data_IF_504178278574
#
_entry.id   IF_504178278574
#
_cell.length_a   1.000
_cell.length_b   1.000
_cell.length_c   1.000
_cell.angle_alpha   90.00
_cell.angle_beta   90.00
_cell.angle_gamma   90.00
#
_symmetry.space_group_name_H-M   'P 1'
#
loop_
_entity.id
_entity.type
_entity.pdbx_description
1 polymer ?
#
# COMPACT_ATOMS: atom_id res chain seq x y z
N UNK A 1 30.19 18.49 -28.03
CA UNK A 1 29.99 17.01 -27.12
C UNK A 1 29.66 17.22 -25.74
N UNK A 2 28.87 17.46 -25.41
CA UNK A 2 28.28 17.57 -23.94
C UNK A 2 27.77 16.00 -23.72
N UNK A 3 28.56 15.67 -22.59
CA UNK A 3 28.35 14.79 -21.80
C UNK A 3 26.92 14.48 -21.12
N UNK A 4 26.16 14.21 -21.50
CA UNK A 4 24.90 13.97 -20.73
C UNK A 4 25.08 13.03 -18.95
N UNK A 5 25.24 13.77 -17.97
CA UNK A 5 25.02 13.24 -17.07
C UNK A 5 23.89 11.91 -16.43
N UNK A 6 24.39 10.41 -16.68
CA UNK A 6 23.59 9.63 -16.30
C UNK A 6 23.31 9.64 -15.18
N UNK A 7 22.09 9.63 -14.82
CA UNK A 7 21.46 9.91 -13.56
C UNK A 7 21.78 8.43 -12.86
N UNK A 8 22.55 8.60 -11.45
CA UNK A 8 22.84 7.40 -10.71
C UNK A 8 20.89 6.70 -10.40
N UNK A 9 21.24 5.69 -10.84
CA UNK A 9 20.14 4.78 -10.26
C UNK A 9 19.81 4.82 -8.76
N UNK A 10 18.84 5.39 -8.72
CA UNK A 10 18.63 5.77 -7.18
C UNK A 10 18.87 4.24 -6.72
N UNK A 11 19.44 3.91 -5.08
CA UNK A 11 19.41 2.35 -4.78
C UNK A 11 17.78 2.39 -4.00
N UNK A 12 17.36 1.61 -3.45
CA UNK A 12 16.07 1.20 -2.79
C UNK A 12 16.00 2.40 -1.81
N UNK A 13 17.38 2.09 -0.56
CA UNK A 13 17.03 3.00 0.44
C UNK A 13 17.52 4.81 -0.16
N UNK A 14 17.92 4.90 -1.21
CA UNK A 14 17.56 6.61 -1.70
C UNK A 14 16.63 7.04 -1.61
N UNK A 15 15.17 6.05 -1.47
CA UNK A 15 13.87 6.40 -1.76
C UNK A 15 12.93 6.01 -0.51
N UNK A 16 13.60 5.71 0.76
CA UNK A 16 13.36 6.18 2.17
C UNK A 16 12.69 7.22 2.57
N UNK A 17 11.93 7.55 3.20
CA UNK A 17 11.92 8.64 4.15
C UNK A 17 12.68 8.75 5.13
N UNK A 18 13.51 10.07 4.93
CA UNK A 18 14.74 10.14 6.22
C UNK A 18 13.90 10.55 7.44
N UNK A 19 13.90 9.66 8.47
CA UNK A 19 13.04 10.35 9.89
C UNK A 19 13.64 11.79 10.08
N UNK A 20 14.74 11.90 9.95
CA UNK A 20 15.90 13.84 10.71
C UNK A 20 14.98 14.47 9.83
N UNK A 21 14.58 14.49 8.81
CA UNK A 21 13.37 15.73 8.21
C UNK A 21 12.32 15.27 8.39
N UNK A 22 11.56 14.89 9.38
CA UNK A 22 10.27 14.62 9.57
C UNK A 22 9.55 16.17 10.52
N UNK A 23 10.68 16.12 10.98
CA UNK A 23 9.68 17.73 12.75
C UNK A 23 10.13 18.55 11.70
N UNK A 24 11.01 18.88 10.81
CA UNK A 24 11.21 20.46 10.27
C UNK A 24 9.98 20.49 9.03
N UNK A 25 9.89 19.17 8.14
CA UNK A 25 8.71 18.91 7.65
C UNK A 25 7.23 19.13 7.57
N UNK A 26 7.23 18.77 9.11
CA UNK A 26 5.73 18.96 9.91
C UNK A 26 5.44 20.26 10.37
N UNK A 27 6.68 21.26 11.14
CA UNK A 27 6.36 22.45 11.04
C UNK A 27 6.47 23.29 9.90
N UNK A 28 6.69 23.00 8.74
CA UNK A 28 7.01 23.86 8.10
C UNK A 28 5.54 23.68 6.93
N UNK A 29 5.23 22.80 6.98
CA UNK A 29 3.83 22.09 6.19
C UNK A 29 2.23 22.35 6.88
N UNK A 30 2.65 21.98 8.20
CA UNK A 30 1.20 21.94 9.17
C UNK A 30 0.59 20.39 8.62
N UNK A 31 0.90 19.80 7.99
CA UNK A 31 -0.05 18.27 7.70
C UNK A 31 -0.54 17.92 8.73
N UNK A 32 -1.88 17.11 8.61
CA UNK A 32 -2.87 16.45 10.17
C UNK A 32 -2.25 14.82 10.08
N UNK A 33 -1.65 14.41 8.55
CA UNK A 33 -1.03 13.05 8.44
C UNK A 33 -0.13 13.16 7.29
N UNK A 34 0.68 12.32 8.06
CA UNK A 34 2.34 12.11 6.86
C UNK A 34 2.03 11.02 6.63
N UNK A 35 2.07 10.75 4.85
CA UNK A 35 2.53 9.35 4.25
C UNK A 35 3.95 9.42 4.24
N UNK A 36 4.74 8.17 4.28
CA UNK A 36 5.84 7.72 4.58
C UNK A 36 6.55 6.63 3.78
N UNK A 37 7.75 6.49 3.09
CA UNK A 37 8.08 5.83 2.41
C UNK A 37 9.15 5.25 3.20
N UNK A 38 9.19 3.39 3.17
CA UNK A 38 9.77 2.34 3.64
C UNK A 38 10.02 1.14 3.33
N UNK A 39 9.82 1.24 1.52
CA UNK A 39 9.86 0.14 0.85
C UNK A 39 8.69 -0.63 0.18
N UNK A 40 7.22 0.58 -0.03
CA UNK A 40 5.98 -0.15 -0.65
C UNK A 40 6.01 0.52 -1.93
N UNK A 41 5.38 -0.21 -2.65
CA UNK A 41 4.78 0.88 -4.41
C UNK A 41 3.25 0.54 -4.12
N UNK A 42 3.00 1.32 -5.46
CA UNK A 42 1.67 1.04 -5.96
C UNK A 42 1.72 0.28 -7.27
N UNK A 43 0.58 -0.35 -7.38
CA UNK A 43 0.52 -1.47 -7.93
C UNK A 43 0.43 -3.09 -7.88
N UNK A 44 0.54 -3.78 -8.73
CA UNK A 44 0.92 -5.55 -8.58
C UNK A 44 2.44 -5.43 -8.39
N UNK A 45 2.80 -5.81 -7.88
CA UNK A 45 4.51 -6.47 -7.13
C UNK A 45 4.87 -7.68 -8.13
N UNK A 46 5.84 -7.07 -9.10
CA UNK A 46 6.29 -8.35 -9.88
C UNK A 46 7.67 -9.00 -8.93
N UNK A 47 8.48 -8.61 -7.97
CA UNK A 47 8.46 -8.75 -7.12
C UNK A 47 8.42 -8.62 -5.39
N UNK A 48 8.62 -9.88 -4.26
CA UNK A 48 7.84 -9.33 -3.53
C UNK A 48 8.79 -7.93 -2.81
N UNK A 49 8.20 -6.56 -2.24
CA UNK A 49 9.47 -5.67 -1.60
C UNK A 49 9.47 -5.97 -0.45
N UNK A 50 10.86 -5.68 -0.57
CA UNK A 50 11.49 -5.55 1.33
C UNK A 50 10.78 -4.19 2.06
N UNK A 51 10.36 -4.29 2.69
CA UNK A 51 10.30 -3.14 3.93
C UNK A 51 11.21 -2.97 5.01
N UNK A 52 11.33 -1.44 5.09
CA UNK A 52 12.15 -1.39 5.91
C UNK A 52 11.72 -0.74 7.41
N UNK A 53 11.36 -1.85 8.03
CA UNK A 53 10.52 -0.99 9.01
C UNK A 53 10.91 -0.45 10.24
N UNK A 54 12.23 0.10 10.27
CA UNK A 54 12.87 0.35 11.10
C UNK A 54 12.96 1.99 10.98
N UNK A 55 12.52 2.17 9.42
CA UNK A 55 11.98 3.58 9.24
C UNK A 55 10.66 4.17 9.87
N UNK A 56 9.72 3.11 10.08
CA UNK A 56 8.33 3.46 10.67
C UNK A 56 9.10 3.73 11.81
N UNK A 57 9.45 2.90 12.94
CA UNK A 57 10.07 3.35 13.82
C UNK A 57 10.47 4.97 14.36
N UNK A 58 11.55 4.59 13.94
CA UNK A 58 12.54 6.53 14.05
C UNK A 58 11.33 7.07 13.80
N UNK A 59 10.67 7.44 12.64
CA UNK A 59 9.85 8.59 11.98
C UNK A 59 8.29 8.42 13.60
N UNK A 60 8.02 7.66 14.06
CA UNK A 60 7.43 7.69 15.29
C UNK A 60 7.88 8.05 16.21
N UNK A 61 9.07 8.11 16.73
CA UNK A 61 10.15 8.55 17.94
C UNK A 61 9.71 9.91 18.08
N UNK A 62 9.69 10.38 16.32
CA UNK A 62 9.72 11.92 16.04
C UNK A 62 8.76 12.97 16.30
N UNK A 63 7.28 11.96 15.84
CA UNK A 63 6.50 12.78 15.73
C UNK A 63 5.00 11.84 16.27
N UNK A 64 4.05 13.16 16.75
CA UNK A 64 2.81 12.08 16.63
C UNK A 64 1.67 12.22 15.87
N UNK A 65 2.16 13.03 14.89
CA UNK A 65 0.86 12.94 13.79
C UNK A 65 0.82 11.37 13.20
N UNK A 66 -0.68 11.00 12.41
CA UNK A 66 -0.80 10.14 12.12
C UNK A 66 0.10 9.88 11.09
N UNK A 67 0.30 8.54 11.22
CA UNK A 67 1.63 7.53 9.60
C UNK A 67 0.64 7.37 8.87
N UNK A 68 0.59 7.51 7.03
CA UNK A 68 0.05 7.03 6.29
C UNK A 68 0.95 6.24 5.68
N UNK A 69 0.42 4.44 5.76
CA UNK A 69 1.44 4.01 4.16
C UNK A 69 0.20 3.58 3.18
N UNK A 70 1.37 3.95 1.82
CA UNK A 70 0.80 4.39 0.48
C UNK A 70 1.46 2.67 0.26
N UNK A 71 0.35 2.27 -1.29
CA UNK A 71 0.82 0.81 -1.52
C UNK A 71 1.21 -0.35 -0.83
N UNK A 72 0.35 -0.15 -0.08
CA UNK A 72 -0.52 -1.29 1.01
C UNK A 72 -1.03 -3.01 0.17
N UNK A 73 -1.30 -2.72 -0.83
CA UNK A 73 -1.73 -4.27 -1.17
C UNK A 73 -0.65 -4.83 -1.51
N UNK A 74 -0.51 -6.37 -1.40
CA UNK A 74 -0.11 -7.24 -1.83
C UNK A 74 1.10 -7.72 -0.66
N UNK A 75 1.15 -6.87 0.19
CA UNK A 75 2.31 -7.34 1.49
C UNK A 75 1.74 -8.41 2.25
N UNK A 76 2.70 -9.48 3.03
CA UNK A 76 2.00 -10.26 4.04
C UNK A 76 0.85 -9.93 5.06
N UNK A 77 0.06 -11.10 5.68
CA UNK A 77 -0.88 -10.15 6.97
C UNK A 77 0.37 -10.10 8.08
N UNK A 78 1.33 -10.30 8.44
CA UNK A 78 2.37 -10.36 9.35
C UNK A 78 3.25 -9.27 9.00
N UNK A 79 3.48 -8.66 8.45
CA UNK A 79 3.84 -7.40 7.49
C UNK A 79 2.70 -6.43 7.70
N UNK A 80 1.51 -6.45 7.68
CA UNK A 80 0.46 -5.33 7.79
C UNK A 80 0.42 -5.51 9.25
N UNK A 81 0.26 -6.63 10.47
CA UNK A 81 0.24 -6.05 11.52
C UNK A 81 1.71 -5.46 12.06
N UNK A 82 2.42 -5.74 11.68
CA UNK A 82 4.14 -5.32 12.04
C UNK A 82 3.98 -3.73 11.85
N UNK A 83 3.58 -3.67 10.43
CA UNK A 83 3.65 -1.86 10.65
C UNK A 83 2.87 -1.21 11.10
N UNK A 84 1.64 -2.05 11.64
CA UNK A 84 0.26 -0.74 12.45
C UNK A 84 1.17 -1.03 13.73
N UNK A 85 1.97 -2.46 14.34
CA UNK A 85 2.42 -2.29 15.16
C UNK A 85 3.43 -1.21 15.76
N UNK A 86 3.94 -1.11 14.61
CA UNK A 86 5.16 0.02 14.62
C UNK A 86 4.81 2.02 14.40
N UNK A 87 3.31 1.55 14.49
CA UNK A 87 2.63 3.24 14.48
C UNK A 87 2.16 3.33 13.05
N UNK A 88 2.22 3.27 11.69
CA UNK A 88 1.17 2.82 11.20
C UNK A 88 -0.27 3.27 11.47
N UNK A 89 -1.17 4.15 11.02
CA UNK A 89 -2.63 4.22 11.70
C UNK A 89 -3.62 4.47 10.47
N UNK A 90 -2.72 4.29 9.11
CA UNK A 90 -3.59 4.56 7.64
C UNK A 90 -3.15 4.01 7.00
N UNK A 91 -3.36 2.83 6.21
CA UNK A 91 -3.06 1.68 5.41
C UNK A 91 -4.04 2.21 3.93
N UNK A 92 -3.48 2.56 2.89
CA UNK A 92 -4.15 2.81 1.37
C UNK A 92 -4.25 1.14 0.96
N UNK A 93 -5.60 0.83 0.62
CA UNK A 93 -5.67 -0.95 -0.08
C UNK A 93 -6.63 -0.56 -1.24
N UNK A 94 -6.34 -0.86 -2.25
CA UNK A 94 -6.97 -0.77 -3.62
C UNK A 94 -6.68 -2.27 -4.39
N UNK A 95 -5.05 -1.84 -4.81
CA UNK A 95 -5.03 -2.87 -6.30
C UNK A 95 -5.40 -4.45 -6.01
N UNK A 96 -5.42 -5.32 -5.02
CA UNK A 96 -5.42 -6.50 -4.90
C UNK A 96 -7.41 -6.42 -4.57
N UNK A 97 -7.97 -5.90 -4.34
CA UNK A 97 -9.34 -5.72 -3.75
C UNK A 97 -10.01 -6.06 -5.37
N UNK A 98 -9.24 -4.56 -6.07
CA UNK A 98 -10.13 -4.44 -7.49
C UNK A 98 -9.64 -5.67 -8.40
N UNK A 99 -8.84 -6.24 -8.56
CA UNK A 99 -7.89 -7.33 -8.69
C UNK A 99 -8.88 -8.44 -8.76
N UNK A 100 -9.25 -8.69 -7.70
CA UNK A 100 -9.87 -9.82 -7.30
C UNK A 100 -11.40 -9.56 -8.19
N UNK A 101 -12.32 -8.25 -7.85
CA UNK A 101 -13.25 -8.16 -8.94
C UNK A 101 -13.31 -8.44 -10.24
N UNK A 102 -11.98 -8.13 -10.74
CA UNK A 102 -11.56 -8.20 -12.36
C UNK A 102 -11.52 -10.04 -12.44
N UNK A 103 -10.79 -10.35 -11.47
CA UNK A 103 -10.96 -12.07 -11.81
C UNK A 103 -12.30 -12.52 -11.61
N UNK A 104 -12.90 -12.20 -11.02
CA UNK A 104 -14.15 -13.04 -10.82
C UNK A 104 -15.65 -12.72 -12.02
N UNK A 105 -15.21 -11.68 -11.96
CA UNK A 105 -15.91 -11.03 -13.29
C UNK A 105 -15.24 -12.05 -14.84
N UNK A 106 -13.98 -11.75 -15.01
CA UNK A 106 -13.67 -12.40 -16.16
C UNK A 106 -13.94 -13.88 -15.60
N UNK A 107 -13.62 -15.50 -14.99
CA UNK A 107 -14.37 -16.01 -14.52
C UNK A 107 -15.50 -16.23 -15.22
N UNK A 108 -16.71 -15.64 -14.42
CA UNK A 108 -17.66 -15.18 -14.96
C UNK A 108 -18.43 -15.21 -16.11
N UNK A 109 -17.85 -14.79 -17.15
CA UNK A 109 -17.77 -14.17 -18.49
C UNK A 109 -17.11 -15.78 -19.32
N UNK A 110 -16.11 -16.26 -18.94
CA UNK A 110 -15.56 -17.75 -19.11
C UNK A 110 -16.56 -18.46 -18.77
N UNK A 111 -17.09 -18.85 -17.76
CA UNK A 111 -18.45 -19.78 -17.89
C UNK A 111 -19.01 -19.70 -18.03
N UNK A 112 -19.87 -18.27 -18.51
CA UNK A 112 -21.00 -18.14 -18.79
C UNK A 112 -21.35 -16.82 -20.10
N UNK A 113 -20.66 -17.83 -21.25
CA UNK A 113 -20.53 -16.40 -22.48
C UNK A 113 -22.15 -15.62 -22.84
N UNK A 114 -23.12 -16.22 -22.49
CA UNK A 114 -24.51 -15.52 -22.84
C UNK A 114 -24.76 -15.03 -21.54
N UNK A 115 -24.03 -14.69 -20.59
CA UNK A 115 -24.32 -13.47 -19.08
C UNK A 115 -24.82 -12.44 -19.33
N UNK A 116 -25.31 -11.68 -18.49
CA UNK A 116 -25.71 -10.22 -18.82
C UNK A 116 -24.52 -9.69 -17.62
N UNK A 117 -24.25 -8.18 -18.24
CA UNK A 117 -22.84 -7.26 -17.53
C UNK A 117 -23.81 -7.03 -16.13
N UNK A 118 -25.03 -7.47 -15.39
CA UNK A 118 -25.33 -7.41 -13.93
C UNK A 118 -24.92 -8.10 -13.04
N UNK A 119 -24.28 -9.14 -13.83
CA UNK A 119 -24.11 -10.67 -13.27
C UNK A 119 -22.33 -10.26 -12.64
N UNK A 120 -21.82 -10.17 -14.05
CA UNK A 120 -20.69 -9.64 -13.87
C UNK A 120 -20.07 -8.53 -12.68
N UNK A 121 -20.81 -7.79 -12.85
CA UNK A 121 -20.60 -6.15 -11.52
C UNK A 121 -21.14 -6.86 -10.24
N UNK A 122 -21.99 -7.76 -10.02
CA UNK A 122 -22.67 -8.60 -8.89
C UNK A 122 -21.23 -9.37 -8.54
N UNK A 123 -21.07 -10.06 -9.17
CA UNK A 123 -19.88 -11.11 -8.97
C UNK A 123 -18.28 -10.33 -8.83
N UNK A 124 -18.17 -9.50 -9.23
CA UNK A 124 -16.66 -8.67 -8.62
C UNK A 124 -17.46 -7.96 -7.58
N UNK A 125 -18.43 -7.16 -7.35
CA UNK A 125 -18.33 -6.43 -6.10
C UNK A 125 -18.32 -7.65 -4.81
N UNK A 126 -18.57 -8.31 -5.28
CA UNK A 126 -18.77 -9.91 -3.74
C UNK A 126 -17.42 -9.78 -3.57
N UNK A 127 -16.61 -10.06 -4.87
CA UNK A 127 -15.12 -10.50 -4.76
C UNK A 127 -14.76 -9.80 -3.82
N UNK A 128 -14.67 -8.42 -4.30
CA UNK A 128 -14.10 -7.06 -3.81
C UNK A 128 -14.34 -6.90 -2.59
N UNK A 129 -15.98 -7.42 -1.93
CA UNK A 129 -16.25 -7.42 -0.24
C UNK A 129 -15.45 -8.30 0.16
N UNK A 130 -15.34 -9.14 0.06
CA UNK A 130 -14.71 -10.52 0.79
C UNK A 130 -12.99 -9.90 0.98
N UNK A 131 -13.04 -9.38 -0.04
CA UNK A 131 -11.16 -9.49 -0.13
C UNK A 131 -10.91 -8.32 0.58
N UNK A 132 -12.05 -7.47 0.82
CA UNK A 132 -11.59 -5.95 2.03
C UNK A 132 -12.03 -6.77 3.13
N UNK A 133 -13.13 -7.25 3.74
CA UNK A 133 -12.98 -8.22 4.54
C UNK A 133 -12.36 -8.58 5.26
N UNK A 134 -11.46 -9.49 4.55
CA UNK A 134 -10.46 -10.38 5.05
C UNK A 134 -9.61 -9.41 5.22
N UNK A 135 -8.97 -8.36 4.82
CA UNK A 135 -7.79 -7.67 4.66
C UNK A 135 -8.57 -6.86 6.35
N UNK A 136 -9.59 -6.37 5.97
CA UNK A 136 -9.93 -5.50 7.46
C UNK A 136 -9.91 -6.30 8.72
N UNK A 137 -10.20 -7.44 8.73
CA UNK A 137 -9.81 -8.33 9.53
C UNK A 137 -8.42 -8.65 10.47
N UNK A 138 -7.48 -8.18 9.10
CA UNK A 138 -6.07 -8.74 9.76
C UNK A 138 -5.57 -6.76 9.96
N UNK A 139 -6.20 -5.81 9.83
CA UNK A 139 -6.14 -4.28 10.41
C UNK A 139 -6.24 -4.66 11.78
N UNK A 140 -7.56 -4.85 12.26
CA UNK A 140 -8.54 -4.78 12.97
C UNK A 140 -8.16 -6.09 13.95
N UNK A 141 -7.05 -6.51 14.16
CA UNK A 141 -6.75 -8.26 14.85
C UNK A 141 -7.36 -8.73 15.04
N UNK A 142 -8.57 -9.00 14.28
CA UNK A 142 -9.53 -10.24 14.49
C UNK A 142 -9.47 -11.56 13.56
#
# INVERSE_FOLDING_TARGET
REGGARGRRKRPEDLYTDPDLVPDYLKKTGVDALAIAFGTAHGIYKVKPVLNMDVITKVRERTDVPLVMHGGSGISHEEYREVIRRGVNKINYYTYMSYAGYAAAKALAEREPSGFFHDMALSAQKAMEENALTTLKVFSDL
#
